data_IF_083209928723
#
_entry.id   IF_083209928723
#
_cell.length_a   1.000
_cell.length_b   1.000
_cell.length_c   1.000
_cell.angle_alpha   90.00
_cell.angle_beta   90.00
_cell.angle_gamma   90.00
#
_symmetry.space_group_name_H-M   'P 1'
#
loop_
_entity.id
_entity.type
_entity.pdbx_description
1 polymer ?
#
# COMPACT_ATOMS: atom_id res chain seq x y z
N UNK A 1 -6.27 6.55 -27.37
CA UNK A 1 -6.49 8.03 -26.12
C UNK A 1 -5.57 7.61 -25.03
N UNK A 2 -5.84 6.13 -24.56
CA UNK A 2 -5.66 5.81 -22.75
C UNK A 2 -4.27 5.99 -22.98
N UNK A 3 -3.41 5.41 -23.87
CA UNK A 3 -1.98 4.62 -23.38
C UNK A 3 -1.58 6.10 -23.43
N UNK A 4 -1.57 7.47 -24.58
CA UNK A 4 -1.18 8.75 -24.28
C UNK A 4 -1.73 9.43 -23.39
N UNK A 5 -2.70 9.58 -22.80
CA UNK A 5 -3.14 9.71 -21.86
C UNK A 5 -1.66 9.66 -20.62
N UNK A 6 -1.80 8.12 -20.33
CA UNK A 6 -1.16 7.23 -19.52
C UNK A 6 0.18 8.27 -19.42
N UNK A 7 1.19 8.64 -20.57
CA UNK A 7 2.08 8.44 -20.85
C UNK A 7 2.42 10.25 -20.40
N UNK A 8 1.29 11.30 -20.74
CA UNK A 8 1.47 12.82 -20.48
C UNK A 8 0.96 12.66 -19.06
N UNK A 9 -0.08 11.90 -18.18
CA UNK A 9 -0.33 12.13 -16.61
C UNK A 9 0.92 11.10 -16.05
N UNK A 10 2.18 11.38 -16.67
CA UNK A 10 3.11 10.32 -16.13
C UNK A 10 2.83 8.65 -15.09
N UNK A 11 1.93 8.49 -16.14
CA UNK A 11 1.12 6.98 -15.13
C UNK A 11 1.99 5.54 -15.80
N UNK A 12 2.91 5.76 -16.72
CA UNK A 12 3.77 4.66 -17.44
C UNK A 12 4.85 3.92 -16.56
N UNK A 13 4.67 2.56 -16.52
CA UNK A 13 4.77 1.73 -15.05
C UNK A 13 6.45 2.55 -15.23
N UNK A 14 7.52 2.88 -16.28
CA UNK A 14 8.91 2.94 -16.10
C UNK A 14 9.05 4.45 -15.85
N UNK A 15 8.10 5.38 -16.20
CA UNK A 15 7.36 6.93 -15.74
C UNK A 15 8.05 6.81 -13.98
N UNK A 16 6.77 5.82 -13.32
CA UNK A 16 6.67 5.61 -11.90
C UNK A 16 7.36 5.08 -11.48
N UNK A 17 8.13 3.90 -12.14
CA UNK A 17 9.68 3.38 -11.31
C UNK A 17 10.73 4.57 -10.89
N UNK A 18 10.55 5.36 -12.19
CA UNK A 18 11.88 6.19 -12.19
C UNK A 18 11.22 7.24 -10.84
N UNK A 19 10.16 7.34 -10.59
CA UNK A 19 9.29 8.67 -9.67
C UNK A 19 9.61 8.00 -8.20
N UNK A 20 10.18 6.76 -7.90
CA UNK A 20 9.69 5.78 -7.01
C UNK A 20 10.86 6.11 -6.20
N UNK A 21 12.03 6.75 -5.87
CA UNK A 21 12.84 7.11 -4.98
C UNK A 21 12.73 8.21 -4.25
N UNK A 22 11.79 9.35 -5.12
CA UNK A 22 11.70 10.84 -5.06
C UNK A 22 10.50 10.27 -3.88
N UNK A 23 9.25 9.31 -3.85
CA UNK A 23 7.82 8.87 -3.08
C UNK A 23 8.74 8.03 -1.97
N UNK A 24 9.80 7.76 -2.23
CA UNK A 24 10.24 6.38 -1.10
C UNK A 24 11.12 7.71 0.11
N UNK A 25 11.52 9.09 -0.31
CA UNK A 25 11.82 9.80 0.21
C UNK A 25 11.10 9.96 1.50
N UNK A 26 10.00 10.91 0.76
CA UNK A 26 8.88 10.92 1.93
C UNK A 26 8.20 9.94 2.43
N UNK A 27 8.45 9.29 1.98
CA UNK A 27 7.80 7.89 2.79
C UNK A 27 8.57 7.69 4.45
N UNK A 28 10.15 8.13 3.90
CA UNK A 28 11.25 8.39 5.32
C UNK A 28 11.10 9.26 5.87
N UNK A 29 10.83 10.32 5.38
CA UNK A 29 10.60 11.32 5.97
C UNK A 29 9.22 11.48 7.06
N UNK A 30 8.37 10.46 6.74
CA UNK A 30 7.25 9.63 7.58
C UNK A 30 7.50 8.82 8.58
N UNK A 31 8.24 7.94 8.10
CA UNK A 31 8.83 7.01 9.66
C UNK A 31 9.50 7.64 10.01
N UNK A 32 10.52 8.68 10.05
CA UNK A 32 11.17 9.11 10.99
C UNK A 32 10.53 9.87 11.96
N UNK A 33 9.47 11.01 11.67
CA UNK A 33 8.83 11.40 12.52
C UNK A 33 7.71 10.36 13.27
N UNK A 34 7.59 9.39 13.01
CA UNK A 34 6.95 7.97 13.59
C UNK A 34 7.44 7.64 14.49
N UNK A 35 9.01 7.62 14.10
CA UNK A 35 10.09 7.33 15.34
C UNK A 35 9.53 5.16 14.66
N UNK A 36 9.79 4.97 13.53
CA UNK A 36 9.62 3.53 12.98
C UNK A 36 10.81 3.02 12.49
N UNK A 37 11.29 2.03 12.68
CA UNK A 37 12.54 1.28 11.90
C UNK A 37 12.12 0.00 11.17
N UNK A 38 11.99 0.39 9.73
CA UNK A 38 11.25 -0.73 9.14
C UNK A 38 12.22 -1.67 8.25
N UNK A 39 13.50 -1.72 8.58
CA UNK A 39 14.69 -1.69 7.81
C UNK A 39 14.75 -3.41 7.30
N UNK A 40 14.20 -3.92 8.73
CA UNK A 40 14.16 -5.57 8.71
C UNK A 40 12.86 -6.11 8.51
N UNK A 41 12.05 -5.43 8.36
CA UNK A 41 10.32 -5.66 7.90
C UNK A 41 10.44 -6.06 6.17
N UNK A 42 9.41 -6.78 5.67
CA UNK A 42 8.91 -7.05 4.18
C UNK A 42 8.32 -5.35 3.93
N UNK A 43 8.72 -5.19 2.91
CA UNK A 43 7.99 -4.00 2.31
C UNK A 43 7.06 -5.01 1.22
N UNK A 44 5.71 -4.88 1.56
CA UNK A 44 4.53 -6.20 1.29
C UNK A 44 4.70 -5.82 -0.21
N UNK A 45 4.04 -4.59 -0.36
CA UNK A 45 3.13 -3.91 -1.49
C UNK A 45 3.25 -2.47 -1.49
N UNK A 46 3.46 -1.73 -2.99
CA UNK A 46 3.11 -0.62 -3.21
C UNK A 46 1.24 -0.24 -3.53
N UNK A 47 1.05 0.53 -3.38
CA UNK A 47 -0.50 0.88 -4.34
C UNK A 47 -0.02 2.46 -5.15
N UNK A 48 -0.99 2.47 -6.12
CA UNK A 48 -1.36 3.47 -6.97
C UNK A 48 -2.33 4.54 -7.07
N UNK A 49 -2.59 5.67 -7.24
CA UNK A 49 -4.02 5.91 -7.15
C UNK A 49 -4.79 6.47 -8.63
N UNK A 50 -5.18 6.13 -9.49
CA UNK A 50 -5.75 6.80 -10.46
C UNK A 50 -6.89 7.07 -11.09
N UNK A 51 -7.33 8.50 -11.16
CA UNK A 51 -8.92 8.76 -10.85
C UNK A 51 -9.40 8.41 -12.28
N UNK A 52 -9.20 8.26 -13.39
CA UNK A 52 -9.35 7.99 -14.63
C UNK A 52 -9.82 6.59 -15.03
N UNK A 53 -10.84 5.96 -15.31
CA UNK A 53 -11.07 4.50 -15.28
C UNK A 53 -10.21 4.20 -16.78
N UNK A 54 -10.26 5.03 -17.84
CA UNK A 54 -9.57 4.22 -18.77
C UNK A 54 -8.22 4.29 -18.86
N UNK A 55 -7.41 5.30 -18.20
CA UNK A 55 -6.15 5.29 -18.19
C UNK A 55 -5.68 4.25 -16.78
N UNK A 56 -6.74 3.81 -15.83
CA UNK A 56 -6.62 2.69 -14.98
C UNK A 56 -6.38 1.27 -15.62
N UNK A 57 -7.73 0.87 -16.53
CA UNK A 57 -7.39 0.11 -17.55
C UNK A 57 -6.04 0.09 -18.63
N UNK A 58 -5.88 1.43 -18.55
CA UNK A 58 -4.55 1.25 -20.00
C UNK A 58 -3.09 1.21 -18.50
N UNK A 59 -3.41 1.77 -17.45
CA UNK A 59 -2.16 1.04 -16.75
C UNK A 59 -1.68 -0.40 -16.50
N UNK A 60 -3.09 -0.77 -16.21
CA UNK A 60 -3.05 -2.51 -15.07
C UNK A 60 -2.72 -2.78 -16.75
N UNK A 61 -2.83 -3.24 -18.36
CA UNK A 61 -2.48 -4.11 -19.25
C UNK A 61 -1.05 -3.68 -19.57
N UNK A 62 -0.61 -2.46 -18.82
CA UNK A 62 1.39 -1.86 -19.33
C UNK A 62 1.33 -2.47 -18.26
N UNK A 63 1.18 -2.38 -16.91
CA UNK A 63 2.03 -3.60 -15.85
C UNK A 63 1.84 -4.90 -16.27
N UNK A 64 0.76 -5.37 -17.05
CA UNK A 64 1.19 -7.14 -17.11
C UNK A 64 2.29 -7.46 -18.08
N UNK A 65 2.89 -6.66 -18.81
CA UNK A 65 4.10 -6.93 -19.43
C UNK A 65 5.06 -7.00 -18.66
N UNK A 66 4.94 -7.22 -17.29
CA UNK A 66 6.35 -7.21 -16.14
C UNK A 66 5.85 -7.89 -14.80
N UNK A 67 4.32 -8.07 -15.05
CA UNK A 67 3.69 -8.66 -14.00
C UNK A 67 2.80 -9.53 -13.70
N UNK A 68 2.17 -10.43 -12.86
CA UNK A 68 1.28 -11.26 -13.28
C UNK A 68 0.11 -10.89 -12.21
N UNK A 69 -1.10 -10.75 -12.85
CA UNK A 69 -2.09 -10.77 -11.77
C UNK A 69 -2.03 -12.00 -10.51
N UNK A 70 -2.28 -11.53 -9.59
CA UNK A 70 -2.42 -12.78 -8.41
C UNK A 70 -3.95 -12.13 -8.38
N UNK A 71 -4.64 -11.11 -8.09
CA UNK A 71 -6.12 -10.84 -7.81
C UNK A 71 -6.80 -9.99 -8.63
N UNK A 72 -7.97 -10.08 -8.89
CA UNK A 72 -8.84 -8.74 -9.50
C UNK A 72 -10.23 -8.99 -8.76
N UNK A 73 -10.35 -8.35 -7.30
CA UNK A 73 -11.65 -8.28 -6.70
C UNK A 73 -11.71 -7.41 -6.81
N UNK A 74 -13.54 -7.13 -6.84
CA UNK A 74 -14.33 -6.06 -6.78
C UNK A 74 -15.02 -5.94 -5.15
N UNK A 75 -14.35 -4.65 -5.08
CA UNK A 75 -14.76 -4.05 -3.40
C UNK A 75 -15.23 -2.67 -3.76
N UNK A 76 -16.53 -2.46 -3.21
CA UNK A 76 -17.54 -1.16 -3.56
C UNK A 76 -18.08 -0.98 -4.92
N UNK A 77 -18.41 -2.13 -5.96
CA UNK A 77 -18.59 -1.45 -7.17
C UNK A 77 -17.20 -1.00 -8.33
N UNK A 78 -16.11 -1.54 -7.67
CA UNK A 78 -15.13 -1.24 -8.63
C UNK A 78 -14.11 -2.28 -8.34
N UNK A 79 -12.99 -2.72 -9.86
CA UNK A 79 -12.14 -3.51 -9.62
C UNK A 79 -10.79 -3.25 -8.49
N UNK A 80 -10.35 -3.73 -7.92
CA UNK A 80 -9.45 -4.07 -6.95
C UNK A 80 -8.19 -4.94 -6.97
N UNK A 81 -6.99 -5.36 -8.10
CA UNK A 81 -5.96 -5.70 -8.35
C UNK A 81 -4.77 -5.90 -7.67
N UNK A 82 -4.29 -6.51 -7.36
CA UNK A 82 -2.78 -7.16 -6.77
C UNK A 82 -2.38 -7.69 -8.24
N UNK A 83 -1.00 -7.20 -8.24
CA UNK A 83 -0.11 -7.28 -9.89
C UNK A 83 1.39 -7.73 -8.85
N UNK A 84 1.80 -9.40 -9.06
CA UNK A 84 2.93 -9.49 -8.05
C UNK A 84 4.14 -9.13 -9.71
N UNK A 85 5.11 -8.38 -9.39
CA UNK A 85 6.11 -8.17 -10.06
C UNK A 85 6.78 -9.33 -10.67
N UNK A 86 7.72 -9.56 -11.72
CA UNK A 86 8.26 -10.49 -12.19
C UNK A 86 9.15 -10.29 -11.99
N UNK A 87 10.09 -9.54 -11.97
CA UNK A 87 10.97 -9.06 -10.65
C UNK A 87 11.05 -8.24 -9.58
N UNK A 88 10.99 -8.31 -8.43
CA UNK A 88 10.70 -7.11 -7.19
C UNK A 88 11.61 -5.91 -7.61
N UNK A 89 10.85 -5.07 -7.13
CA UNK A 89 11.03 -3.66 -7.36
C UNK A 89 12.59 -3.29 -6.11
N UNK A 90 13.48 -3.07 -6.52
CA UNK A 90 14.31 -2.67 -5.32
C UNK A 90 14.77 -1.30 -5.28
N UNK A 91 14.24 -0.64 -4.01
CA UNK A 91 14.16 1.27 -3.63
C UNK A 91 14.31 1.17 -2.21
N UNK A 92 15.58 2.18 -2.04
CA UNK A 92 15.67 2.51 -0.68
C UNK A 92 15.81 1.14 0.18
N UNK A 93 16.83 0.03 0.15
CA UNK A 93 17.24 -0.76 0.90
C UNK A 93 16.08 -2.33 1.08
N UNK A 94 14.42 -2.03 0.28
CA UNK A 94 13.58 -2.86 0.54
C UNK A 94 13.40 -3.61 -1.43
N UNK A 95 12.95 -4.64 -0.67
CA UNK A 95 12.51 -4.98 -2.20
C UNK A 95 10.95 -5.59 -2.35
N UNK A 96 10.09 -4.63 -2.81
CA UNK A 96 9.08 -4.97 -3.22
C UNK A 96 8.61 -6.05 -4.33
N UNK A 97 7.37 -6.83 -3.95
CA UNK A 97 7.07 -8.03 -4.93
C UNK A 97 5.68 -7.24 -5.26
N UNK A 98 4.91 -6.54 -5.16
CA UNK A 98 3.48 -6.39 -5.57
C UNK A 98 3.00 -5.11 -5.67
N UNK A 99 2.36 -4.58 -6.60
CA UNK A 99 1.88 -3.64 -7.00
C UNK A 99 0.17 -3.87 -6.71
N UNK A 100 -0.49 -2.99 -6.06
CA UNK A 100 -1.87 -3.03 -6.06
C UNK A 100 -2.49 -1.45 -6.80
N UNK A 101 -3.33 -1.80 -7.32
CA UNK A 101 -3.94 -0.83 -8.05
C UNK A 101 -5.80 -0.88 -8.36
N UNK A 102 -5.74 0.27 -7.12
CA UNK A 102 -7.57 0.44 -7.33
C UNK A 102 -7.90 0.89 -8.39
N UNK A 103 -8.83 0.09 -8.78
CA UNK A 103 -9.54 1.41 -9.80
C UNK A 103 -10.73 2.70 -9.12
N UNK A 104 -10.11 3.60 -9.96
CA UNK A 104 -11.05 4.68 -9.74
C UNK A 104 -12.68 4.37 -9.01
N UNK A 105 -12.98 4.86 -7.81
CA UNK A 105 -14.31 4.94 -7.24
C UNK A 105 -15.03 6.29 -7.22
N UNK A 106 -16.07 6.48 -6.50
CA UNK A 106 -16.61 8.01 -6.23
C UNK A 106 -15.40 9.37 -5.90
N UNK A 107 -14.21 8.48 -4.75
CA UNK A 107 -13.67 9.90 -4.46
C UNK A 107 -12.13 9.89 -5.52
N UNK A 108 -12.10 10.93 -5.84
CA UNK A 108 -10.93 11.61 -6.57
C UNK A 108 -9.87 12.38 -5.81
N UNK A 109 -8.51 12.00 -5.94
CA UNK A 109 -7.47 12.04 -5.70
C UNK A 109 -6.75 13.84 -5.87
N UNK A 110 -6.34 14.26 -5.12
CA UNK A 110 -5.74 15.51 -5.25
C UNK A 110 -4.12 15.26 -6.30
N UNK A 111 -4.01 14.11 -6.32
CA UNK A 111 -2.51 13.57 -6.58
C UNK A 111 -2.91 12.50 -7.76
N UNK A 112 -2.26 11.76 -8.58
CA UNK A 112 -2.29 10.32 -9.10
C UNK A 112 -0.98 9.75 -9.21
N UNK A 113 -0.55 8.62 -9.20
CA UNK A 113 0.78 8.11 -8.56
C UNK A 113 0.65 7.02 -7.55
N UNK A 114 1.92 6.88 -7.32
CA UNK A 114 2.48 6.50 -5.85
C UNK A 114 1.44 7.03 -4.84
N UNK A 115 0.81 6.27 -3.78
CA UNK A 115 0.00 7.17 -3.04
C UNK A 115 0.51 6.37 -1.60
N UNK A 116 0.72 4.83 -1.41
CA UNK A 116 1.27 4.64 -0.14
C UNK A 116 1.82 3.28 -0.17
N UNK A 117 2.49 2.96 0.59
CA UNK A 117 3.17 1.41 0.56
C UNK A 117 3.02 0.59 2.04
N UNK A 118 2.75 -1.05 2.17
CA UNK A 118 2.76 -1.17 3.26
C UNK A 118 3.46 -2.18 3.89
N UNK A 119 3.47 -2.75 5.04
CA UNK A 119 4.76 -3.72 6.04
C UNK A 119 4.08 -4.49 6.44
N UNK A 120 4.63 -5.67 6.25
CA UNK A 120 4.15 -7.20 7.11
C UNK A 120 4.78 -6.89 8.18
N UNK A 121 4.45 -6.87 9.45
CA UNK A 121 4.64 -7.07 10.61
C UNK A 121 4.58 -8.52 11.29
N UNK A 122 4.97 -9.36 11.17
CA UNK A 122 4.10 -10.71 11.91
C UNK A 122 4.14 -11.20 12.84
N UNK A 123 2.64 -11.17 13.03
CA UNK A 123 2.49 -11.70 14.62
C UNK A 123 0.75 -12.37 14.36
N UNK A 124 1.05 -12.97 15.29
CA UNK A 124 -0.55 -14.31 15.94
C UNK A 124 -1.27 -12.68 16.94
N UNK A 125 -2.66 -12.65 16.43
CA UNK A 125 -3.44 -11.63 16.87
C UNK A 125 -4.83 -11.82 16.83
N UNK A 126 -5.78 -11.85 16.93
CA UNK A 126 -7.11 -12.02 17.21
C UNK A 126 -7.70 -10.94 16.98
N UNK A 127 -7.40 -9.43 17.28
CA UNK A 127 -8.55 -8.53 17.31
C UNK A 127 -7.10 -6.95 16.32
N UNK A 128 -8.19 -5.85 16.33
CA UNK A 128 -7.52 -4.74 15.88
C UNK A 128 -6.72 -4.24 17.21
N UNK A 129 -7.12 -4.34 18.10
CA UNK A 129 -6.66 -3.77 19.35
C UNK A 129 -5.49 -4.89 20.25
N UNK A 130 -5.55 -5.80 20.10
CA UNK A 130 -4.36 -6.89 19.82
C UNK A 130 -2.75 -6.36 19.32
N UNK A 131 -3.58 -5.77 18.04
CA UNK A 131 -2.81 -5.63 16.92
C UNK A 131 -1.72 -4.40 17.57
N UNK A 132 -2.75 -3.44 17.71
CA UNK A 132 -1.90 -2.11 17.92
C UNK A 132 -1.05 -2.31 19.28
N UNK A 133 -1.72 -3.02 20.31
CA UNK A 133 -0.92 -3.03 21.32
C UNK A 133 0.33 -3.75 20.96
N UNK A 134 0.36 -4.74 20.30
CA UNK A 134 1.90 -5.34 19.72
C UNK A 134 2.43 -4.80 18.52
N UNK A 135 2.02 -3.81 17.95
CA UNK A 135 3.06 -3.32 17.29
C UNK A 135 3.43 -1.36 18.53
N UNK A 136 2.76 -1.32 19.54
CA UNK A 136 3.35 -0.23 20.59
C UNK A 136 4.35 -1.31 21.24
N UNK A 137 4.42 -2.72 21.76
CA UNK A 137 5.74 -3.12 22.11
C UNK A 137 6.63 -3.58 21.20
N UNK A 138 6.85 -3.40 20.01
CA UNK A 138 7.82 -3.22 19.59
C UNK A 138 8.27 -1.92 18.79
N UNK A 139 7.30 -0.89 18.90
CA UNK A 139 7.89 0.33 18.73
C UNK A 139 7.35 1.27 19.56
N UNK A 140 8.62 1.76 20.70
CA UNK A 140 7.80 2.26 21.88
C UNK A 140 7.53 3.34 21.42
N UNK A 141 8.38 3.78 20.72
CA UNK A 141 8.73 5.76 20.50
C UNK A 141 7.04 6.13 19.35
N UNK A 142 6.52 4.77 18.50
CA UNK A 142 5.28 4.96 18.01
C UNK A 142 4.13 5.22 19.03
N UNK A 143 4.29 4.42 20.44
CA UNK A 143 3.52 4.29 21.34
C UNK A 143 3.22 5.25 22.22
N UNK A 144 4.92 6.32 22.71
CA UNK A 144 4.81 7.29 23.35
C UNK A 144 4.44 8.60 22.79
N UNK A 145 4.15 8.94 21.29
CA UNK A 145 4.09 10.07 20.43
C UNK A 145 2.50 9.92 19.94
N UNK A 146 1.66 8.71 20.38
CA UNK A 146 0.76 8.17 20.01
C UNK A 146 -0.42 8.97 19.66
N UNK A 147 -0.33 10.12 20.97
CA UNK A 147 -1.90 11.11 21.28
C UNK A 147 -1.71 12.18 20.71
N UNK A 148 0.20 12.48 20.57
CA UNK A 148 0.53 13.74 20.17
C UNK A 148 0.23 13.45 18.36
N UNK A 149 0.02 12.10 17.63
CA UNK A 149 0.47 12.45 16.13
C UNK A 149 -0.79 13.24 15.49
N UNK A 150 -1.62 13.21 16.01
CA UNK A 150 -3.26 14.36 15.29
C UNK A 150 -2.74 15.85 15.32
N UNK A 151 -1.89 16.51 16.50
CA UNK A 151 -1.49 17.35 16.87
C UNK A 151 -0.37 17.22 15.82
N UNK A 152 0.64 17.03 15.58
CA UNK A 152 1.52 16.84 14.44
C UNK A 152 0.71 16.78 12.64
N UNK A 153 -0.43 16.50 13.00
CA UNK A 153 -0.64 16.49 11.80
C UNK A 153 -1.14 14.96 10.47
N UNK A 154 -0.72 14.34 11.63
CA UNK A 154 -0.69 12.68 11.01
C UNK A 154 -2.49 11.89 11.59
N UNK A 155 -2.95 11.63 10.18
CA UNK A 155 -4.18 11.02 10.39
C UNK A 155 -3.75 9.13 10.48
N UNK A 156 -4.37 8.67 11.56
CA UNK A 156 -4.35 7.47 11.93
C UNK A 156 -5.92 6.86 11.77
N UNK A 157 -5.55 5.61 10.85
CA UNK A 157 -7.13 4.68 10.75
C UNK A 157 -7.05 3.42 11.07
N UNK A 158 -7.60 2.86 12.07
CA UNK A 158 -7.66 1.45 12.07
C UNK A 158 -8.80 0.68 11.09
N UNK A 159 -8.20 -0.10 10.66
CA UNK A 159 -9.36 -1.31 10.02
C UNK A 159 -8.51 -2.75 9.69
N UNK A 160 -10.06 -3.21 9.57
CA UNK A 160 -9.45 -4.95 8.89
C UNK A 160 -10.06 -4.95 7.85
N UNK A 161 -9.77 -4.69 6.74
CA UNK A 161 -10.35 -5.05 5.47
C UNK A 161 -10.76 -6.37 5.48
N UNK A 162 -11.85 -6.84 4.51
CA UNK A 162 -12.66 -7.98 4.57
C UNK A 162 -12.80 -8.19 3.12
N UNK A 163 -12.42 -8.95 2.64
CA UNK A 163 -12.53 -9.61 1.20
C UNK A 163 -13.77 -10.56 1.66
N UNK A 164 -14.83 -10.67 0.40
CA UNK A 164 -16.00 -11.82 0.93
C UNK A 164 -15.52 -13.01 1.05
N UNK A 165 -14.13 -13.57 0.81
CA UNK A 165 -13.78 -14.80 0.39
C UNK A 165 -12.24 -15.10 1.67
N UNK A 166 -11.95 -13.68 2.54
CA UNK A 166 -11.04 -13.44 2.75
C UNK A 166 -11.01 -14.08 4.44
N UNK A 167 -10.16 -15.11 4.26
CA UNK A 167 -9.74 -16.18 5.89
C UNK A 167 -8.94 -15.87 6.97
N UNK A 168 -8.13 -15.00 6.48
CA UNK A 168 -7.45 -14.73 7.84
C UNK A 168 -7.52 -13.75 7.76
N UNK A 169 -7.55 -12.56 9.21
CA UNK A 169 -8.18 -11.19 9.65
C UNK A 169 -6.39 -10.09 8.99
N UNK A 170 -6.98 -9.38 8.10
CA UNK A 170 -5.50 -8.60 8.16
C UNK A 170 -5.65 -7.05 8.55
N UNK A 171 -5.86 -7.48 9.91
CA UNK A 171 -5.88 -5.80 10.95
C UNK A 171 -4.51 -4.93 10.24
N UNK A 172 -4.86 -3.49 10.02
CA UNK A 172 -4.41 -2.26 9.20
C UNK A 172 -4.26 -1.43 9.90
N UNK A 173 -3.40 -0.51 10.28
CA UNK A 173 -2.70 0.51 10.91
C UNK A 173 -2.51 1.41 9.94
N UNK A 174 -3.08 2.49 9.19
CA UNK A 174 -3.04 3.60 8.34
C UNK A 174 -2.48 4.58 8.83
N UNK A 175 -1.18 5.11 8.70
CA UNK A 175 -0.44 6.40 9.38
C UNK A 175 -0.27 7.43 8.18
N UNK A 176 -0.76 8.27 8.06
CA UNK A 176 -1.24 9.47 6.67
C UNK A 176 -0.73 10.92 7.00
N UNK A 177 -0.12 11.42 5.89
CA UNK A 177 1.07 12.69 6.66
C UNK A 177 1.44 13.05 5.42
N UNK A 178 1.46 14.66 5.03
CA UNK A 178 1.88 15.00 4.29
C UNK A 178 1.58 14.83 2.63
N UNK A 179 0.36 13.73 2.44
CA UNK A 179 0.07 13.74 1.16
C UNK A 179 1.09 12.22 0.46
N UNK A 180 1.55 11.51 2.20
CA UNK A 180 1.81 10.17 1.80
C UNK A 180 1.05 8.88 2.77
N UNK A 181 1.03 7.57 2.48
CA UNK A 181 0.51 6.61 3.74
C UNK A 181 1.61 5.75 3.92
N UNK A 182 1.84 5.20 4.99
CA UNK A 182 2.02 4.43 5.64
C UNK A 182 1.17 2.64 5.76
N UNK A 183 1.22 1.75 5.73
CA UNK A 183 0.61 0.87 6.43
C UNK A 183 1.09 -0.11 6.97
N UNK A 184 0.81 -0.74 8.25
CA UNK A 184 1.16 -1.64 8.86
C UNK A 184 -0.07 -2.90 9.08
N UNK A 185 0.67 -4.26 8.69
CA UNK A 185 -0.76 -5.29 8.60
C UNK A 185 0.16 -6.32 9.13
N UNK A 186 -0.13 -8.31 9.85
CA UNK A 186 -0.15 -8.86 10.20
C UNK A 186 0.57 -9.81 8.67
N UNK A 187 -0.36 -9.91 7.77
CA UNK A 187 -0.17 -11.14 7.09
C UNK A 187 0.64 -10.32 5.48
N UNK A 188 1.37 -10.62 4.46
CA UNK A 188 1.81 -10.68 3.65
C UNK A 188 0.10 -10.47 2.57
N UNK A 189 0.30 -9.61 1.72
CA UNK A 189 -1.46 -9.72 0.40
C UNK A 189 -1.19 -10.52 -0.29
N UNK A 190 0.28 -11.30 -0.76
CA UNK A 190 0.22 -13.01 -1.09
C UNK A 190 -0.46 -13.81 -0.39
N UNK A 191 -0.12 -13.87 0.85
CA UNK A 191 -0.51 -14.97 2.11
C UNK A 191 -2.33 -14.27 2.05
N UNK A 192 -2.61 -13.20 2.02
CA UNK A 192 -4.12 -13.35 2.02
C UNK A 192 -4.96 -13.86 0.94
N UNK A 193 -4.26 -13.21 -0.43
CA UNK A 193 -4.88 -14.04 -1.51
C UNK A 193 -4.72 -15.45 -1.47
N UNK A 194 -3.68 -16.09 -1.37
CA UNK A 194 -3.34 -17.49 -1.23
C UNK A 194 -4.83 -18.28 -0.29
N UNK A 195 -4.82 -17.55 0.77
CA UNK A 195 -5.99 -17.69 1.34
C UNK A 195 -7.33 -18.37 1.16
N UNK A 196 -7.58 -17.38 0.15
CA UNK A 196 -8.57 -17.45 -0.38
C UNK A 196 -9.07 -18.49 -1.28
N UNK A 197 -8.19 -18.95 -1.87
CA UNK A 197 -8.32 -19.63 -2.99
C UNK A 197 -8.04 -21.10 -2.47
N UNK A 198 -7.85 -21.51 -1.41
CA UNK A 198 -7.93 -22.86 -0.30
C UNK A 198 -9.02 -23.16 -0.19
#
# INVERSE_FOLDING_TARGET
MSLVLLKEQQLEPQQLINALPAFMDRIQSLLDVLGLDLTDYQADHIALRINDRGVAEAAHKVWLQQAEEWSNNEINGRPIIALGFNQPIEVSGWSIECLELPYPGEKTYPKQGWEHIEWVIPCEVNSQEEFLTYLFSLFPVLKDKWVELSSLGIKVKQSCPSGEAERIANYTVALKYQGVCIKLHPHSLKAVIESEQA
#
